data_IF_466956524412
#
_entry.id   IF_466956524412
#
_cell.length_a   1.000
_cell.length_b   1.000
_cell.length_c   1.000
_cell.angle_alpha   90.00
_cell.angle_beta   90.00
_cell.angle_gamma   90.00
#
_symmetry.space_group_name_H-M   'P 1'
#
loop_
_entity.id
_entity.type
_entity.pdbx_description
1 polymer ?
#
# COMPACT_ATOMS: atom_id res chain seq x y z
N UNK A 1 -23.21 5.33 -2.77
CA UNK A 1 -22.58 4.80 -1.47
C UNK A 1 -22.03 3.22 -1.15
N UNK A 2 -23.08 2.43 -1.13
CA UNK A 2 -22.70 0.82 -1.89
C UNK A 2 -21.79 0.68 -2.67
N UNK A 3 -21.49 1.17 -3.76
CA UNK A 3 -20.88 0.95 -5.05
C UNK A 3 -19.76 1.35 -4.32
N UNK A 4 -19.04 2.48 -3.38
CA UNK A 4 -17.68 1.90 -3.28
C UNK A 4 -17.39 1.89 -1.93
N UNK A 5 -18.50 1.28 -1.05
CA UNK A 5 -18.13 0.24 -0.14
C UNK A 5 -17.79 -0.94 -0.43
N UNK A 6 -18.72 -1.54 -1.69
CA UNK A 6 -17.88 -3.29 -2.39
C UNK A 6 -16.76 -2.56 -3.16
N UNK A 7 -16.26 -2.02 -3.68
CA UNK A 7 -14.96 -1.61 -4.13
C UNK A 7 -14.05 -1.62 -3.25
N UNK A 8 -14.13 -0.42 -1.97
CA UNK A 8 -13.25 -0.85 -1.24
C UNK A 8 -12.62 -1.91 -0.23
N UNK A 9 -14.18 -2.61 0.04
CA UNK A 9 -13.92 -4.36 0.52
C UNK A 9 -13.52 -5.23 -0.48
N UNK A 10 -13.58 -4.89 -1.83
CA UNK A 10 -13.04 -6.07 -2.60
C UNK A 10 -11.27 -6.00 -2.74
N UNK A 11 -11.41 -4.48 -2.93
CA UNK A 11 -9.64 -4.20 -2.90
C UNK A 11 -8.98 -4.20 -1.54
N UNK A 12 -9.42 -4.16 -0.45
CA UNK A 12 -8.42 -4.54 0.95
C UNK A 12 -9.00 -6.41 0.75
N UNK A 13 -9.52 -6.92 0.02
CA UNK A 13 -9.65 -8.15 0.03
C UNK A 13 -8.43 -9.21 -0.82
N UNK A 14 -8.25 -8.07 -1.91
CA UNK A 14 -7.19 -9.06 -2.60
C UNK A 14 -6.21 -7.99 -2.54
N UNK A 15 -6.04 -6.81 -2.15
CA UNK A 15 -4.28 -6.12 -2.03
C UNK A 15 -3.74 -6.65 -0.25
N UNK A 16 -4.51 -6.40 0.42
CA UNK A 16 -4.27 -6.16 2.07
C UNK A 16 -4.28 -7.55 2.52
N UNK A 17 -4.81 -8.78 2.39
CA UNK A 17 -4.72 -10.08 3.46
C UNK A 17 -2.83 -10.72 2.88
N UNK A 18 -2.67 -10.88 4.32
CA UNK A 18 -1.35 -11.91 4.25
C UNK A 18 -0.44 -13.03 3.12
N UNK A 19 -2.08 -13.36 2.87
CA UNK A 19 -1.55 -14.44 1.75
C UNK A 19 -2.32 -13.73 -0.12
N UNK A 20 -1.91 -12.32 0.36
CA UNK A 20 -2.72 -11.79 -0.83
C UNK A 20 -1.61 -11.78 -2.15
N UNK A 21 -1.65 -12.30 -3.30
CA UNK A 21 -1.14 -12.54 -4.64
C UNK A 21 -0.86 -11.14 -5.40
N UNK A 22 0.42 -10.89 -5.48
CA UNK A 22 0.80 -9.99 -6.32
C UNK A 22 0.45 -9.98 -7.79
N UNK A 23 0.05 -11.37 -8.58
CA UNK A 23 -0.42 -11.48 -9.55
C UNK A 23 -1.89 -10.49 -9.84
N UNK A 24 -2.64 -10.96 -8.82
CA UNK A 24 -4.12 -10.38 -8.77
C UNK A 24 -4.06 -9.32 -8.58
N UNK A 25 -3.15 -8.07 -8.00
CA UNK A 25 -2.75 -7.18 -7.97
C UNK A 25 -2.50 -6.26 -8.82
N UNK A 26 -1.66 -6.83 -9.91
CA UNK A 26 -1.38 -6.23 -10.63
C UNK A 26 -1.97 -6.50 -12.16
N UNK A 27 -3.35 -6.84 -11.87
CA UNK A 27 -4.37 -7.53 -13.05
C UNK A 27 -5.63 -6.79 -12.54
N UNK A 28 -5.86 -5.98 -11.33
CA UNK A 28 -6.32 -5.20 -11.55
C UNK A 28 -5.91 -3.79 -11.48
N UNK A 29 -4.60 -3.36 -11.23
CA UNK A 29 -4.25 -1.90 -11.35
C UNK A 29 -4.10 -2.07 -12.76
N UNK A 30 -3.85 -2.89 -13.26
CA UNK A 30 -3.50 -3.01 -15.13
C UNK A 30 -5.25 -2.45 -15.66
N UNK A 31 -6.12 -2.73 -14.87
CA UNK A 31 -7.28 -2.60 -15.38
C UNK A 31 -7.87 -0.93 -15.10
N UNK A 32 -7.43 -0.78 -14.19
CA UNK A 32 -7.60 0.53 -13.80
C UNK A 32 -6.95 1.70 -14.18
N UNK A 33 -5.61 1.31 -14.96
CA UNK A 33 -4.35 2.20 -15.43
C UNK A 33 -4.69 2.69 -16.34
N UNK A 34 -5.70 3.12 -17.50
CA UNK A 34 -5.78 3.95 -18.48
C UNK A 34 -6.68 5.14 -17.90
N UNK A 35 -6.91 5.18 -16.59
CA UNK A 35 -8.23 6.11 -15.83
C UNK A 35 -7.31 7.01 -14.38
N UNK A 36 -6.22 7.64 -14.91
CA UNK A 36 -5.63 8.13 -13.66
C UNK A 36 -6.00 8.75 -12.47
N UNK A 37 -7.52 9.43 -11.98
CA UNK A 37 -8.17 9.74 -11.37
C UNK A 37 -8.64 8.20 -10.55
N UNK A 38 -9.10 7.39 -11.01
CA UNK A 38 -9.62 6.53 -10.77
C UNK A 38 -8.37 5.15 -9.72
N UNK A 39 -6.85 5.16 -10.50
CA UNK A 39 -5.96 4.70 -10.17
C UNK A 39 -5.24 5.11 -8.97
N UNK A 40 -5.24 6.31 -8.65
CA UNK A 40 -5.08 7.44 -7.91
C UNK A 40 -5.91 7.33 -6.64
N UNK A 41 -7.42 7.32 -6.41
CA UNK A 41 -8.61 6.75 -6.01
C UNK A 41 -8.47 5.48 -5.31
N UNK A 42 -8.12 4.25 -6.25
CA UNK A 42 -8.18 3.17 -5.60
C UNK A 42 -6.63 2.64 -4.83
N UNK A 43 -5.20 3.19 -5.30
CA UNK A 43 -4.62 2.59 -4.94
C UNK A 43 -3.97 3.22 -3.21
N UNK A 44 -5.00 4.70 -2.85
CA UNK A 44 -5.09 5.36 -1.83
C UNK A 44 -6.09 5.44 -0.86
N UNK A 45 -7.27 4.13 -1.11
CA UNK A 45 -8.32 3.87 -0.20
C UNK A 45 -7.72 3.66 1.29
N UNK A 46 -8.08 4.19 1.68
CA UNK A 46 -8.11 3.97 3.51
C UNK A 46 -9.39 3.16 4.05
N UNK A 47 -9.26 2.19 4.75
CA UNK A 47 -9.95 1.21 5.48
C UNK A 47 -10.65 2.41 6.75
N UNK A 48 -11.36 1.57 7.76
CA UNK A 48 -11.92 2.14 8.67
C UNK A 48 -10.74 2.62 9.79
N UNK A 49 -9.95 1.94 9.73
CA UNK A 49 -8.53 2.10 10.52
C UNK A 49 -8.02 3.58 9.87
N UNK A 50 -8.30 3.80 8.88
CA UNK A 50 -6.88 4.65 8.21
C UNK A 50 -5.86 3.93 7.63
N UNK A 51 -5.62 2.43 7.39
CA UNK A 51 -4.96 2.21 6.46
C UNK A 51 -5.10 1.95 5.21
N UNK A 52 -4.46 1.82 4.73
CA UNK A 52 -3.71 1.94 3.04
C UNK A 52 -3.49 0.47 2.61
N UNK A 53 -3.79 0.11 1.55
CA UNK A 53 -2.89 -1.34 0.97
C UNK A 53 -1.98 -1.01 1.21
N UNK A 54 -1.02 -0.28 1.00
CA UNK A 54 0.43 -0.05 1.47
C UNK A 54 0.68 -0.44 2.89
N UNK A 55 -0.19 0.24 4.01
CA UNK A 55 0.61 -0.18 4.95
C UNK A 55 0.66 -1.66 5.13
N UNK A 56 -0.54 -2.43 4.62
CA UNK A 56 -0.89 -3.97 4.79
C UNK A 56 0.02 -4.57 4.29
N UNK A 57 0.67 -4.25 3.24
CA UNK A 57 1.42 -4.85 2.47
C UNK A 57 2.95 -4.81 3.04
N UNK A 58 3.35 -3.71 3.87
CA UNK A 58 4.13 -3.70 4.35
C UNK A 58 4.19 -4.23 5.78
N UNK A 59 3.47 -4.37 6.66
CA UNK A 59 3.32 -5.27 7.61
C UNK A 59 3.15 -6.58 7.58
N UNK A 60 2.74 -7.09 6.13
CA UNK A 60 2.86 -8.59 6.17
C UNK A 60 4.28 -8.89 5.63
N UNK A 61 5.25 -8.17 5.27
CA UNK A 61 6.41 -8.56 4.12
C UNK A 61 5.99 -8.92 2.74
N UNK A 62 5.29 -8.56 2.43
CA UNK A 62 4.72 -8.48 0.87
C UNK A 62 5.18 -7.75 0.22
N UNK A 63 6.72 -7.78 -0.29
CA UNK A 63 7.27 -6.27 -0.66
C UNK A 63 7.20 -6.45 -2.13
N UNK A 64 6.28 -7.84 -3.10
CA UNK A 64 6.27 -7.64 -4.39
C UNK A 64 4.81 -6.36 -4.65
N UNK A 65 4.06 -6.49 -3.44
CA UNK A 65 2.91 -5.72 -3.44
C UNK A 65 2.99 -4.48 -3.56
N UNK A 66 4.04 -4.38 -2.43
CA UNK A 66 4.63 -2.75 -2.13
C UNK A 66 5.37 -2.38 -3.44
N UNK A 67 5.93 -2.92 -4.08
CA UNK A 67 6.31 -2.50 -5.61
C UNK A 67 5.63 -1.92 -6.44
N UNK A 68 4.88 -3.07 -6.57
CA UNK A 68 3.54 -2.54 -7.48
C UNK A 68 2.62 -1.30 -7.15
N UNK A 69 2.11 -1.13 -5.97
CA UNK A 69 2.00 -0.38 -5.39
C UNK A 69 2.62 1.38 -5.82
N UNK A 70 3.78 1.04 -5.56
CA UNK A 70 4.97 2.01 -4.97
C UNK A 70 5.31 2.93 -7.00
N UNK A 71 5.13 1.50 -7.78
CA UNK A 71 5.46 1.90 -9.33
C UNK A 71 4.27 2.43 -10.03
N UNK A 72 3.29 2.51 -9.39
CA UNK A 72 1.91 3.25 -10.08
C UNK A 72 2.32 4.70 -9.80
N UNK A 73 3.31 5.04 -9.43
CA UNK A 73 3.85 6.54 -9.10
C UNK A 73 2.46 7.62 -8.79
N UNK A 74 1.60 6.82 -8.13
CA UNK A 74 0.78 7.68 -7.43
C UNK A 74 0.18 7.40 -6.09
N UNK A 75 0.90 6.57 -5.47
CA UNK A 75 0.65 5.98 -4.02
C UNK A 75 0.80 7.71 -2.92
N UNK A 76 -0.05 7.40 -2.12
CA UNK A 76 0.59 8.39 -1.04
C UNK A 76 0.98 7.88 0.30
N UNK A 77 2.64 7.77 0.11
CA UNK A 77 3.44 6.99 1.34
C UNK A 77 3.52 7.27 2.63
N UNK A 78 3.01 8.77 2.17
CA UNK A 78 3.35 9.44 3.63
C UNK A 78 1.92 9.77 4.37
N UNK A 79 0.95 8.59 3.81
CA UNK A 79 -0.48 8.63 4.61
C UNK A 79 -0.57 8.22 5.85
N UNK A 80 -0.96 8.65 7.00
CA UNK A 80 -0.87 8.43 8.47
C UNK A 80 -2.36 7.33 8.32
N UNK A 81 -2.65 6.44 9.14
CA UNK A 81 -3.49 5.85 9.35
C UNK A 81 -4.09 6.65 10.74
N UNK A 82 -5.13 5.95 11.44
CA UNK A 82 -5.86 6.62 12.50
C UNK A 82 -5.06 6.44 14.00
N UNK A 83 -4.05 5.94 13.83
CA UNK A 83 -3.34 5.43 14.80
C UNK A 83 -1.93 6.63 14.62
N UNK A 84 -1.47 7.10 13.67
CA UNK A 84 -0.60 8.23 13.49
C UNK A 84 0.49 7.69 12.29
N UNK A 85 0.22 6.65 12.25
CA UNK A 85 1.53 5.72 11.52
C UNK A 85 1.51 5.60 10.11
N UNK A 86 2.69 5.79 9.09
CA UNK A 86 2.82 5.71 7.92
C UNK A 86 3.16 4.70 7.26
N UNK A 87 2.63 4.04 6.20
CA UNK A 87 3.52 2.91 5.89
C UNK A 87 5.22 2.55 6.20
N UNK A 88 5.93 3.33 5.92
CA UNK A 88 7.05 3.52 6.49
C UNK A 88 8.03 3.07 7.52
N UNK A 89 6.66 4.13 8.73
CA UNK A 89 6.71 3.17 10.49
C UNK A 89 6.53 2.05 10.75
N UNK A 90 6.25 1.48 9.71
CA UNK A 90 6.09 0.22 10.11
C UNK A 90 7.02 -0.86 9.28
N UNK A 91 7.56 -0.44 8.61
CA UNK A 91 8.84 -1.24 7.65
C UNK A 91 9.35 -1.72 8.79
N UNK A 92 10.20 -1.56 10.28
CA UNK A 92 10.98 -2.20 11.04
C UNK A 92 10.23 -3.25 11.45
N UNK A 93 8.79 -3.51 11.37
CA UNK A 93 8.31 -4.85 11.51
C UNK A 93 8.14 -5.67 10.83
N UNK A 94 8.93 -5.47 9.50
CA UNK A 94 8.56 -6.63 8.69
C UNK A 94 10.25 -6.74 8.39
N UNK A 95 10.19 -8.42 8.16
CA UNK A 95 11.18 -9.62 7.37
C UNK A 95 11.36 -9.36 6.18
N UNK A 96 12.34 -8.01 5.94
CA UNK A 96 12.98 -8.29 4.58
C UNK A 96 14.47 -9.29 4.59
N UNK A 97 14.46 -10.75 3.74
CA UNK A 97 15.11 -11.59 3.99
C UNK A 97 16.03 -11.40 2.73
N UNK A 98 15.60 -10.94 1.63
CA UNK A 98 16.42 -10.82 0.02
C UNK A 98 16.62 -9.85 -0.53
N UNK A 99 17.88 -9.29 -1.31
CA UNK A 99 17.95 -8.20 -1.78
C UNK A 99 17.17 -7.48 -2.15
N UNK A 100 15.90 -8.31 -3.00
CA UNK A 100 15.00 -7.58 -3.82
C UNK A 100 14.23 -7.05 -3.01
N UNK A 101 13.89 -7.59 -1.60
CA UNK A 101 12.78 -6.95 -0.69
C UNK A 101 13.74 -5.67 -0.01
N UNK A 102 15.03 -5.78 0.17
CA UNK A 102 15.55 -4.57 0.58
C UNK A 102 15.64 -3.38 -0.65
N UNK A 103 15.74 -4.24 -1.69
CA UNK A 103 15.74 -2.52 -2.71
C UNK A 103 13.90 -1.98 -2.74
N UNK A 104 13.33 -2.64 -2.71
CA UNK A 104 11.49 -2.17 -2.49
C UNK A 104 11.67 -1.54 -0.89
N UNK A 105 12.15 -1.97 0.34
CA UNK A 105 12.02 -0.93 1.46
C UNK A 105 13.04 0.26 1.23
N UNK A 106 14.24 0.29 0.80
CA UNK A 106 14.90 1.54 -0.02
C UNK A 106 14.31 2.17 -0.70
N UNK A 107 13.11 1.69 -1.38
CA UNK A 107 12.43 2.62 -2.45
C UNK A 107 11.44 3.21 -1.51
N UNK A 108 10.37 2.44 -0.71
CA UNK A 108 9.55 3.53 0.18
C UNK A 108 9.92 4.54 1.19
N UNK A 109 11.36 3.77 1.45
CA UNK A 109 12.21 5.06 2.42
C UNK A 109 12.72 6.03 2.10
N UNK A 110 13.14 6.55 0.40
CA UNK A 110 13.37 7.49 -0.42
C UNK A 110 12.03 8.42 -0.95
N UNK A 111 10.61 7.32 -1.02
CA UNK A 111 9.86 8.37 -1.70
C UNK A 111 8.86 8.84 -0.61
N UNK A 112 9.34 8.12 0.82
CA UNK A 112 8.76 8.78 1.87
C UNK A 112 9.32 9.56 2.96
N UNK A 113 8.71 10.71 3.79
CA UNK A 113 8.99 11.59 5.02
C UNK A 113 9.41 10.52 6.10
N UNK A 114 10.75 10.41 5.99
CA UNK A 114 11.46 9.62 7.08
C UNK A 114 11.24 11.19 8.29
N UNK A 115 10.74 11.87 8.08
CA UNK A 115 10.40 12.98 9.41
C UNK A 115 9.06 12.98 10.08
N UNK A 116 8.19 12.38 9.29
CA UNK A 116 6.62 12.93 9.93
C UNK A 116 6.90 11.98 11.52
N UNK A 117 6.51 12.15 12.36
CA UNK A 117 6.40 11.87 13.59
C UNK A 117 4.46 11.20 13.75
N UNK A 118 4.58 10.11 14.54
CA UNK A 118 2.91 9.61 14.65
C UNK A 118 2.59 10.08 15.42
N UNK A 119 1.19 11.11 15.08
CA UNK A 119 0.49 12.23 15.54
C UNK A 119 -0.87 10.68 16.48
N UNK A 120 -0.31 10.37 17.62
CA UNK A 120 -1.19 9.76 18.39
C UNK A 120 -1.82 10.93 19.02
#
# INVERSE_FOLDING_TARGET
RQSLSTISQEWFRVSSRKLASPAVVAAYLLEVQPHPHLLKLLVNLADRSGNTALHYSVSHSNFAIVKLLLDTGVCNVDHQNKAGYTAVMITPLASAETKEDMAVVWKLLREGNVNIQATQ
#
